data_IF_320847747330
#
_entry.id   IF_320847747330
#
_cell.length_a   1.000
_cell.length_b   1.000
_cell.length_c   1.000
_cell.angle_alpha   90.00
_cell.angle_beta   90.00
_cell.angle_gamma   90.00
#
_symmetry.space_group_name_H-M   'P 1'
#
loop_
_entity.id
_entity.type
_entity.pdbx_description
1 polymer ?
#
# COMPACT_ATOMS: atom_id res chain seq x y z
N UNK A 1 23.80 -7.54 -16.61
CA UNK A 1 22.27 -6.86 -16.41
C UNK A 1 22.72 -6.73 -14.59
N UNK A 2 22.75 -5.70 -15.03
CA UNK A 2 22.92 -4.79 -13.10
C UNK A 2 21.72 -4.89 -12.78
N UNK A 3 21.44 -6.27 -11.58
CA UNK A 3 20.34 -5.74 -10.61
C UNK A 3 19.94 -4.78 -9.57
N UNK A 4 19.72 -3.77 -9.88
CA UNK A 4 19.65 -2.57 -9.42
C UNK A 4 18.69 -3.05 -7.83
N UNK A 5 19.54 -2.96 -6.09
CA UNK A 5 18.92 -3.18 -5.28
C UNK A 5 18.17 -2.15 -4.91
N UNK A 6 16.99 -1.85 -5.06
CA UNK A 6 15.98 -1.09 -4.89
C UNK A 6 15.20 -1.34 -3.12
N UNK A 7 16.00 -1.10 -2.77
CA UNK A 7 15.07 -1.05 -1.07
C UNK A 7 14.05 -0.33 -0.32
N UNK A 8 12.47 -1.32 -0.05
CA UNK A 8 11.08 -0.08 -0.45
C UNK A 8 11.16 -0.15 1.35
N UNK A 9 10.74 0.90 1.87
CA UNK A 9 10.35 1.33 3.23
C UNK A 9 8.96 1.43 3.27
N UNK A 10 7.96 1.20 4.12
CA UNK A 10 6.45 1.14 4.42
C UNK A 10 6.65 1.25 6.12
N UNK A 11 5.96 2.49 6.43
CA UNK A 11 5.79 2.78 7.75
C UNK A 11 4.27 2.38 7.90
N UNK A 12 3.71 1.86 9.12
CA UNK A 12 2.51 1.39 9.12
C UNK A 12 2.29 1.72 10.85
N UNK A 13 1.42 3.17 11.03
CA UNK A 13 2.08 3.57 12.47
C UNK A 13 0.15 3.42 12.88
N UNK A 14 -0.02 3.05 13.98
CA UNK A 14 -1.18 3.16 14.59
C UNK A 14 -1.46 4.57 15.45
N UNK A 15 -0.27 5.32 15.74
CA UNK A 15 0.10 6.87 16.38
C UNK A 15 1.14 7.40 15.62
N UNK A 16 0.89 9.00 14.69
CA UNK A 16 2.25 9.83 14.00
C UNK A 16 2.91 9.86 14.89
N UNK A 17 4.29 9.16 15.14
CA UNK A 17 5.19 9.72 15.42
C UNK A 17 6.09 9.71 14.78
N UNK A 18 7.25 10.27 14.66
CA UNK A 18 8.84 10.25 13.28
C UNK A 18 8.90 9.15 13.93
N UNK A 19 9.95 8.13 13.27
CA UNK A 19 10.76 7.08 14.18
C UNK A 19 11.98 8.44 14.68
N UNK A 20 12.34 7.51 16.08
CA UNK A 20 13.42 9.04 16.52
C UNK A 20 15.39 8.51 15.39
N UNK A 21 15.40 9.66 15.52
CA UNK A 21 16.72 8.82 14.90
C UNK A 21 17.65 7.55 15.00
N UNK A 22 17.77 7.43 16.71
CA UNK A 22 18.08 6.21 16.80
C UNK A 22 17.85 4.52 16.45
N UNK A 23 16.41 4.78 15.83
CA UNK A 23 15.61 3.54 15.61
C UNK A 23 16.01 3.47 13.83
N UNK A 24 16.07 4.39 13.59
CA UNK A 24 17.03 4.54 11.85
C UNK A 24 18.15 3.90 11.77
N UNK A 25 18.75 4.11 12.55
CA UNK A 25 20.04 3.83 12.75
C UNK A 25 20.29 2.21 13.15
N UNK A 26 19.65 1.83 13.60
CA UNK A 26 19.33 0.45 14.30
C UNK A 26 18.74 -0.58 13.35
N UNK A 27 17.78 0.20 12.31
CA UNK A 27 17.58 -0.33 11.20
C UNK A 27 18.41 -0.42 9.76
N UNK A 28 19.25 1.02 9.79
CA UNK A 28 20.32 0.62 9.19
C UNK A 28 21.37 -0.56 9.36
N UNK A 29 21.82 -0.66 10.71
CA UNK A 29 22.45 -2.04 11.51
C UNK A 29 22.16 -2.91 10.97
N UNK A 30 20.87 -3.69 11.23
CA UNK A 30 19.91 -4.57 10.50
C UNK A 30 20.50 -4.89 9.24
N UNK A 31 19.94 -3.94 8.20
CA UNK A 31 20.23 -3.80 6.54
C UNK A 31 21.67 -4.44 6.34
N UNK A 32 22.66 -4.18 7.06
CA UNK A 32 23.82 -4.39 6.72
C UNK A 32 24.07 -5.91 6.96
N UNK A 33 23.21 -6.20 7.69
CA UNK A 33 23.51 -7.89 7.87
C UNK A 33 22.83 -8.76 7.41
N UNK A 34 21.71 -8.33 6.43
CA UNK A 34 20.21 -8.58 5.47
C UNK A 34 20.14 -8.38 4.19
N UNK A 35 21.40 -8.45 2.96
CA UNK A 35 21.42 -7.78 1.83
C UNK A 35 20.28 -8.36 0.91
N UNK A 36 19.29 -9.28 1.80
CA UNK A 36 18.85 -9.81 0.73
C UNK A 36 17.10 -9.65 -0.14
N UNK A 37 16.61 -8.50 1.38
CA UNK A 37 15.65 -7.61 1.51
C UNK A 37 14.94 -6.71 0.54
N UNK A 38 13.76 -7.06 0.07
CA UNK A 38 13.29 -5.68 -1.17
C UNK A 38 12.49 -4.81 -0.46
N UNK A 39 11.89 -5.45 0.19
CA UNK A 39 10.46 -4.49 1.25
C UNK A 39 10.95 -4.61 2.82
N UNK A 40 10.19 -3.80 3.21
CA UNK A 40 10.28 -3.59 4.69
C UNK A 40 9.09 -3.21 5.59
N UNK A 41 8.06 -3.55 6.24
CA UNK A 41 7.23 -3.12 6.55
C UNK A 41 7.23 -2.91 8.62
N UNK A 42 7.41 -1.59 9.43
CA UNK A 42 7.45 -1.06 10.63
C UNK A 42 5.79 -0.86 11.33
N UNK A 43 6.04 -1.53 11.67
CA UNK A 43 4.87 -1.18 13.12
C UNK A 43 5.42 -0.51 14.30
N UNK A 44 4.96 0.63 14.60
CA UNK A 44 5.57 1.39 15.79
C UNK A 44 4.48 1.37 16.91
N UNK A 45 4.93 0.30 17.93
CA UNK A 45 3.95 0.83 19.27
C UNK A 45 5.37 0.60 20.24
N UNK A 46 4.39 0.03 21.93
CA UNK A 46 5.65 -0.14 22.50
C UNK A 46 6.94 -1.14 22.41
N UNK A 47 6.89 -2.07 21.15
CA UNK A 47 8.21 -3.17 21.05
C UNK A 47 8.11 -2.90 19.58
N UNK A 48 9.15 -1.76 18.42
CA UNK A 48 9.13 -2.03 17.39
C UNK A 48 9.45 -3.83 16.96
N UNK A 49 8.47 -3.69 15.89
CA UNK A 49 8.56 -5.06 15.18
C UNK A 49 8.99 -4.59 13.65
N UNK A 50 9.95 -5.21 13.09
CA UNK A 50 9.98 -4.83 11.38
C UNK A 50 9.81 -5.99 11.05
N UNK A 51 9.21 -6.46 9.67
CA UNK A 51 8.69 -7.36 8.89
C UNK A 51 9.86 -6.92 7.41
N UNK A 52 10.38 -7.70 7.00
CA UNK A 52 11.34 -7.89 5.98
C UNK A 52 11.18 -9.01 4.97
N UNK A 53 11.25 -8.75 3.40
CA UNK A 53 10.77 -10.04 2.35
C UNK A 53 11.59 -9.65 1.13
N UNK A 54 11.54 -10.46 0.34
CA UNK A 54 12.34 -10.53 -0.59
C UNK A 54 12.37 -11.48 -1.69
N UNK A 55 13.64 -11.47 -2.42
CA UNK A 55 13.20 -12.34 -3.65
C UNK A 55 14.00 -14.13 -3.25
N UNK A 56 13.55 -14.69 -1.82
CA UNK A 56 13.63 -15.82 -1.40
C UNK A 56 11.83 -16.25 -0.69
N UNK A 57 11.31 -15.10 -1.06
CA UNK A 57 9.56 -15.77 -0.84
C UNK A 57 9.73 -15.91 0.82
N UNK A 58 10.85 -15.32 1.61
CA UNK A 58 10.70 -15.62 2.80
C UNK A 58 10.62 -14.53 4.13
N UNK A 59 9.30 -14.30 4.51
CA UNK A 59 9.42 -12.89 5.52
C UNK A 59 10.34 -13.67 6.58
N UNK A 60 11.03 -12.11 7.13
CA UNK A 60 11.38 -12.34 8.30
C UNK A 60 10.84 -11.27 9.67
N UNK A 61 10.56 -11.80 10.47
CA UNK A 61 10.16 -10.93 11.89
C UNK A 61 11.09 -10.34 12.57
N UNK A 62 11.65 -9.04 12.77
CA UNK A 62 12.97 -8.31 13.68
C UNK A 62 12.57 -7.84 14.57
N UNK A 63 13.52 -7.92 15.32
CA UNK A 63 12.65 -7.44 17.00
C UNK A 63 14.09 -6.58 17.15
N UNK A 64 14.12 -4.91 16.52
CA UNK A 64 15.42 -4.39 16.41
C UNK A 64 15.99 -3.91 17.71
N UNK A 65 15.62 -3.61 18.75
CA UNK A 65 15.54 -3.43 20.54
C UNK A 65 16.29 -4.98 21.33
N UNK A 66 16.27 -5.68 20.29
CA UNK A 66 16.23 -7.04 20.78
C UNK A 66 17.47 -7.68 19.93
N UNK A 67 18.08 -7.19 18.61
CA UNK A 67 18.98 -7.53 17.89
C UNK A 67 17.95 -9.14 17.16
N UNK A 68 17.37 -9.39 17.29
CA UNK A 68 17.07 -10.68 17.27
C UNK A 68 15.91 -10.77 15.86
N UNK A 69 15.80 -12.20 15.19
CA UNK A 69 14.46 -12.69 14.21
C UNK A 69 13.78 -13.51 15.40
N UNK A 70 12.91 -13.36 15.81
CA UNK A 70 11.86 -14.23 16.62
C UNK A 70 10.98 -15.29 15.77
N UNK A 71 10.69 -14.83 14.66
CA UNK A 71 10.29 -15.68 13.59
C UNK A 71 10.03 -15.66 12.49
N UNK A 72 10.30 -16.42 11.57
CA UNK A 72 10.25 -16.52 9.94
C UNK A 72 8.50 -17.15 9.45
N UNK A 73 8.10 -16.51 8.53
CA UNK A 73 7.05 -16.92 7.81
C UNK A 73 7.49 -17.88 6.24
N UNK A 74 6.82 -18.51 5.97
CA UNK A 74 7.49 -19.44 4.45
C UNK A 74 6.11 -19.84 4.22
N UNK A 75 5.93 -19.54 2.85
CA UNK A 75 4.70 -20.01 1.93
C UNK A 75 4.76 -19.85 1.03
N UNK A 76 4.77 -18.23 0.23
CA UNK A 76 4.86 -18.03 -1.01
C UNK A 76 6.03 -19.00 -1.87
N UNK A 77 5.64 -19.18 -2.87
CA UNK A 77 6.23 -19.95 -3.83
C UNK A 77 7.20 -18.74 -4.72
N UNK A 78 7.37 -17.50 -4.61
CA UNK A 78 7.84 -16.75 -5.41
C UNK A 78 8.32 -15.48 -4.65
N UNK A 79 9.58 -14.56 -5.06
CA UNK A 79 9.32 -13.22 -4.35
C UNK A 79 8.38 -12.35 -3.96
N UNK A 80 8.58 -11.78 -2.65
CA UNK A 80 7.73 -11.22 -2.14
C UNK A 80 8.17 -9.65 -2.04
N UNK A 81 7.45 -8.63 -3.13
CA UNK A 81 7.16 -7.66 -3.80
C UNK A 81 7.00 -6.36 -2.35
N UNK A 82 5.47 -6.36 -2.03
CA UNK A 82 5.17 -5.55 -1.07
C UNK A 82 5.11 -6.81 0.12
N UNK A 83 5.35 -5.56 1.75
CA UNK A 83 4.44 -5.37 2.95
C UNK A 83 3.80 -4.59 3.32
N UNK A 84 2.35 -5.35 4.37
CA UNK A 84 1.85 -3.93 4.83
C UNK A 84 1.17 -4.84 6.07
N UNK A 85 1.31 -3.77 7.28
CA UNK A 85 0.62 -4.21 8.61
C UNK A 85 -0.52 -3.87 8.58
N UNK A 86 -1.52 -4.51 8.93
CA UNK A 86 -3.23 -3.70 9.00
C UNK A 86 -3.24 -2.36 9.88
N UNK A 87 -3.52 -1.47 9.66
CA UNK A 87 -3.64 -0.28 10.31
C UNK A 87 -4.17 0.04 11.62
N UNK A 88 -5.27 -1.28 11.99
CA UNK A 88 -5.49 -1.30 13.96
C UNK A 88 -5.15 -2.37 13.98
N UNK A 89 -4.66 -3.37 13.44
CA UNK A 89 -4.27 -4.60 14.09
C UNK A 89 -2.28 -5.12 13.92
N UNK A 90 -1.69 -4.95 14.53
CA UNK A 90 -0.48 -4.88 14.82
C UNK A 90 -0.15 -6.79 14.70
N UNK A 91 -0.90 -7.72 14.84
CA UNK A 91 -0.58 -9.02 14.62
C UNK A 91 -0.60 -9.50 12.87
N UNK A 92 -1.70 -8.67 12.40
CA UNK A 92 -2.12 -8.49 10.69
C UNK A 92 -0.83 -8.44 9.81
N UNK A 93 -0.23 -9.36 8.86
CA UNK A 93 0.50 -8.36 7.92
C UNK A 93 0.06 -9.24 6.51
N UNK A 94 0.16 -8.09 5.76
CA UNK A 94 -0.10 -8.40 4.36
C UNK A 94 1.21 -8.59 3.38
N UNK A 95 1.40 -9.61 2.47
CA UNK A 95 2.69 -10.01 1.79
C UNK A 95 2.33 -10.11 0.52
N UNK A 96 2.54 -9.42 -0.75
CA UNK A 96 2.47 -9.52 -1.91
C UNK A 96 3.57 -10.30 -2.85
N UNK A 97 3.26 -11.26 -3.85
CA UNK A 97 4.27 -11.55 -3.96
C UNK A 97 4.16 -12.24 -5.70
N UNK A 98 5.06 -12.36 -6.18
CA UNK A 98 5.35 -12.49 -7.91
C UNK A 98 4.73 -13.94 -8.03
N UNK A 99 4.52 -15.44 -7.57
CA UNK A 99 3.48 -16.22 -7.49
C UNK A 99 2.00 -15.49 -7.36
N UNK A 100 1.65 -14.59 -7.58
CA UNK A 100 0.53 -14.07 -8.24
C UNK A 100 -0.65 -14.03 -7.41
N UNK A 101 -0.13 -14.12 -5.75
CA UNK A 101 -1.12 -14.12 -4.64
C UNK A 101 -0.64 -13.21 -3.93
N UNK A 102 -1.24 -12.74 -2.61
CA UNK A 102 -1.64 -11.84 -1.81
C UNK A 102 -1.81 -13.01 -0.22
N UNK A 103 -1.39 -12.67 0.75
CA UNK A 103 -1.14 -13.33 1.71
C UNK A 103 -1.30 -12.69 3.08
N UNK A 104 -2.19 -13.34 3.50
CA UNK A 104 -2.74 -12.40 5.33
C UNK A 104 -1.89 -13.45 6.09
N UNK A 105 -1.04 -13.29 6.98
CA UNK A 105 -0.81 -13.98 8.39
C UNK A 105 -0.99 -13.17 9.37
N UNK A 106 -1.23 -13.60 10.46
CA UNK A 106 -1.09 -13.26 12.00
C UNK A 106 0.37 -13.64 12.75
N UNK A 107 1.46 -12.66 12.85
CA UNK A 107 2.26 -12.79 12.93
C UNK A 107 2.49 -13.38 14.59
N UNK A 108 1.31 -13.39 15.45
CA UNK A 108 1.39 -13.68 17.02
C UNK A 108 1.44 -15.30 17.21
N UNK A 109 0.45 -15.60 16.44
CA UNK A 109 0.28 -17.23 16.18
C UNK A 109 1.51 -18.10 15.06
N UNK A 110 2.17 -17.21 14.10
CA UNK A 110 2.74 -17.48 13.24
C UNK A 110 2.27 -18.32 11.96
N UNK A 111 0.69 -18.23 11.77
CA UNK A 111 0.18 -18.70 11.11
C UNK A 111 -0.45 -18.16 9.68
N UNK A 112 -0.06 -18.54 8.31
CA UNK A 112 -1.76 -18.12 7.22
C UNK A 112 -2.83 -18.42 7.82
N UNK A 113 -3.61 -16.77 7.61
CA UNK A 113 -4.77 -16.95 7.58
C UNK A 113 -5.65 -17.26 6.48
N UNK A 114 -4.94 -15.90 5.30
CA UNK A 114 -5.82 -16.62 4.45
C UNK A 114 -4.91 -16.05 3.20
N UNK A 115 -5.38 -16.66 2.02
CA UNK A 115 -4.82 -16.84 0.39
C UNK A 115 -5.80 -15.49 -0.90
N UNK A 116 -5.54 -14.40 -0.80
CA UNK A 116 -6.15 -13.72 -1.53
C UNK A 116 -5.41 -14.09 -3.22
N UNK A 117 -6.35 -14.81 -4.10
CA UNK A 117 -5.84 -15.39 -5.48
C UNK A 117 -6.69 -16.41 -6.36
N UNK A 118 -5.98 -17.30 -6.58
CA UNK A 118 -7.35 -18.37 -7.59
C UNK A 118 -8.02 -17.59 -8.60
N UNK A 119 -9.30 -18.26 -8.47
CA UNK A 119 -10.12 -17.92 -10.04
C UNK A 119 -10.43 -16.39 -10.77
N UNK A 120 -10.39 -15.57 -9.78
CA UNK A 120 -10.54 -13.90 -10.38
C UNK A 120 -9.30 -13.48 -9.64
N UNK A 121 -8.50 -13.85 -9.06
CA UNK A 121 -7.43 -13.56 -8.83
C UNK A 121 -6.37 -12.84 -9.33
N UNK A 122 -4.94 -12.19 -9.06
CA UNK A 122 -3.70 -11.80 -10.10
C UNK A 122 -3.49 -12.96 -11.19
N UNK A 123 -3.53 -12.70 -12.14
CA UNK A 123 -2.80 -13.51 -13.37
C UNK A 123 -1.35 -13.09 -13.53
N UNK A 124 -0.61 -12.50 -13.17
CA UNK A 124 0.73 -12.44 -13.51
C UNK A 124 1.11 -11.71 -11.78
N UNK A 125 2.31 -10.67 -11.55
CA UNK A 125 2.99 -10.52 -10.31
C UNK A 125 2.48 -9.57 -9.86
N UNK A 126 2.00 -9.64 -8.85
CA UNK A 126 1.56 -8.41 -7.67
C UNK A 126 2.82 -7.99 -7.24
N UNK A 127 3.04 -6.11 -7.73
CA UNK A 127 3.76 -5.75 -7.21
C UNK A 127 3.69 -5.15 -6.08
N UNK A 128 2.24 -4.55 -5.77
CA UNK A 128 2.11 -3.39 -4.55
C UNK A 128 1.01 -3.90 -3.86
N UNK A 129 0.78 -3.17 -2.74
CA UNK A 129 -0.97 -2.72 -2.59
C UNK A 129 -0.79 -2.13 -0.98
N UNK A 130 -1.98 -1.82 -0.58
CA UNK A 130 -2.22 -0.92 0.64
C UNK A 130 -3.54 -1.41 1.33
N UNK A 131 -3.85 -0.92 2.53
CA UNK A 131 -4.98 -1.14 3.49
C UNK A 131 -5.51 0.39 3.46
N UNK A 132 -7.17 0.59 3.48
CA UNK A 132 -7.81 1.30 3.80
C UNK A 132 -7.56 1.98 5.02
N UNK A 133 -7.69 3.19 5.41
CA UNK A 133 -7.43 3.74 6.70
C UNK A 133 -8.42 2.91 7.49
N UNK A 134 -9.95 2.63 7.47
CA UNK A 134 -10.67 1.69 8.38
C UNK A 134 -9.89 -0.23 8.30
N UNK A 135 -9.10 -0.26 7.53
CA UNK A 135 -8.65 -1.85 7.69
C UNK A 135 -9.19 -2.79 6.64
N UNK A 136 -10.48 -2.15 6.70
CA UNK A 136 -11.96 -3.32 5.72
C UNK A 136 -11.46 -3.39 4.38
N UNK A 137 -10.92 -2.80 3.50
CA UNK A 137 -10.41 -3.17 2.50
C UNK A 137 -8.82 -3.21 1.95
N UNK A 138 -8.46 -4.38 1.18
CA UNK A 138 -7.57 -4.22 0.46
C UNK A 138 -7.56 -3.93 -0.73
N UNK A 139 -6.00 -3.09 -1.37
CA UNK A 139 -5.85 -2.76 -2.49
C UNK A 139 -5.05 -3.68 -3.31
N UNK A 140 -4.52 -3.96 -4.18
CA UNK A 140 -3.72 -4.87 -4.92
C UNK A 140 -3.59 -4.54 -6.63
N UNK A 141 -2.03 -3.93 -6.56
CA UNK A 141 -1.84 -3.64 -7.73
C UNK A 141 -0.20 -4.93 -9.36
N UNK A 142 -1.03 -5.17 -9.99
CA UNK A 142 0.53 -5.86 -10.62
C UNK A 142 0.70 -5.66 -12.28
N UNK A 143 1.45 -6.48 -12.50
CA UNK A 143 1.64 -6.56 -13.54
C UNK A 143 0.71 -7.28 -14.81
N UNK A 144 -0.08 -7.58 -14.19
CA UNK A 144 -1.60 -8.01 -15.02
C UNK A 144 -2.37 -6.88 -15.72
N UNK A 145 -1.55 -5.49 -15.34
CA UNK A 145 -2.37 -4.03 -15.11
C UNK A 145 -3.55 -3.83 -14.82
N UNK A 146 -3.95 -5.19 -13.62
CA UNK A 146 -4.74 -5.02 -13.00
C UNK A 146 -5.00 -3.87 -11.88
N UNK A 147 -5.76 -2.96 -10.99
CA UNK A 147 -5.68 -3.16 -9.61
C UNK A 147 -7.49 -3.73 -9.50
N UNK A 148 -6.96 -4.50 -8.17
CA UNK A 148 -8.02 -5.35 -7.21
C UNK A 148 -8.45 -4.81 -5.75
N UNK A 149 -9.34 -4.53 -5.48
CA UNK A 149 -10.11 -4.40 -4.41
C UNK A 149 -10.67 -6.00 -3.88
N UNK A 150 -10.32 -6.03 -2.48
CA UNK A 150 -10.72 -7.37 -1.72
C UNK A 150 -11.64 -6.80 -0.52
N UNK A 151 -12.26 -7.12 -0.11
CA UNK A 151 -12.81 -6.96 1.16
C UNK A 151 -12.63 -7.84 2.16
N UNK A 152 -11.98 -7.14 3.61
CA UNK A 152 -11.73 -7.81 4.36
C UNK A 152 -12.62 -7.77 5.55
N UNK A 153 -14.02 -7.52 5.74
CA UNK A 153 -14.75 -7.43 6.66
C UNK A 153 -15.85 -8.61 6.68
N UNK A 154 -15.52 -9.60 5.57
CA UNK A 154 -16.63 -10.67 5.31
C UNK A 154 -16.37 -11.60 7.02
N UNK A 155 -17.87 -12.07 6.90
CA UNK A 155 -18.00 -12.91 8.29
C UNK A 155 -16.97 -14.13 8.77
N UNK A 156 -16.64 -15.13 7.42
CA UNK A 156 -15.65 -16.06 7.39
C UNK A 156 -14.20 -15.26 7.35
N UNK A 157 -13.60 -14.31 6.90
CA UNK A 157 -12.58 -13.96 7.43
C UNK A 157 -12.29 -13.55 8.37
N UNK A 158 -13.54 -12.39 8.95
CA UNK A 158 -13.38 -12.38 10.76
C UNK A 158 -13.43 -13.66 11.39
N UNK A 159 -13.46 -14.40 11.37
CA UNK A 159 -13.80 -15.76 12.09
C UNK A 159 -12.25 -16.65 11.74
N UNK A 160 -12.05 -16.66 10.77
CA UNK A 160 -10.75 -17.30 10.33
C UNK A 160 -10.08 -16.23 10.74
N UNK A 161 -9.54 -15.00 11.08
CA UNK A 161 -8.57 -13.70 11.94
C UNK A 161 -8.97 -14.52 13.65
N UNK A 162 -9.89 -14.24 14.00
CA UNK A 162 -10.29 -14.96 15.08
C UNK A 162 -9.94 -16.33 15.62
N UNK A 163 -10.08 -17.20 14.77
CA UNK A 163 -9.28 -18.71 15.26
C UNK A 163 -8.04 -18.60 15.17
N UNK A 164 -6.70 -17.69 13.81
CA UNK A 164 -6.09 -17.36 13.74
C UNK A 164 -5.29 -17.05 15.69
N UNK A 165 -5.75 -15.99 16.25
CA UNK A 165 -5.22 -15.50 17.61
C UNK A 165 -5.01 -17.46 18.39
N UNK A 166 -6.34 -18.06 18.38
CA UNK A 166 -6.10 -18.55 19.79
C UNK A 166 -5.58 -20.38 19.12
N UNK A 167 -5.33 -20.02 17.96
CA UNK A 167 -4.29 -21.28 17.11
C UNK A 167 -3.16 -21.68 18.07
N UNK A 168 -2.78 -22.78 18.53
CA UNK A 168 -1.78 -23.17 19.17
C UNK A 168 -1.06 -24.21 18.00
N UNK A 169 0.03 -24.13 17.40
CA UNK A 169 0.56 -25.00 16.89
C UNK A 169 1.27 -26.51 17.17
N UNK A 170 1.84 -26.08 18.21
CA UNK A 170 2.28 -26.94 19.22
C UNK A 170 1.28 -28.15 19.66
N UNK A 171 -0.12 -27.88 19.97
CA UNK A 171 -0.89 -28.97 21.02
C UNK A 171 -1.94 -28.98 20.10
N UNK A 172 -2.03 -28.61 18.51
CA UNK A 172 -3.12 -28.81 17.49
C UNK A 172 -2.63 -29.60 17.02
N UNK A 173 -3.00 -30.89 16.11
CA UNK A 173 -2.48 -32.13 15.61
C UNK A 173 -2.68 -31.77 14.04
N UNK A 174 -3.76 -30.70 13.80
CA UNK A 174 -4.29 -30.64 12.90
C UNK A 174 -3.25 -29.17 12.27
N UNK A 175 -3.13 -28.38 10.98
CA UNK A 175 -2.76 -27.55 10.48
C UNK A 175 -3.92 -26.70 10.57
N UNK A 176 -3.46 -25.12 10.54
CA UNK A 176 -5.08 -23.93 10.38
C UNK A 176 -5.34 -24.17 9.07
N UNK A 177 -6.73 -24.58 9.23
CA UNK A 177 -7.45 -24.11 7.76
C UNK A 177 -7.38 -23.11 7.22
N UNK A 178 -6.46 -22.68 6.24
CA UNK A 178 -6.20 -21.72 5.53
C UNK A 178 -7.46 -21.25 4.71
N UNK A 179 -8.08 -20.28 4.92
CA UNK A 179 -9.13 -19.44 4.07
C UNK A 179 -8.40 -18.97 2.74
N UNK A 180 -8.94 -19.46 1.65
CA UNK A 180 -8.95 -18.63 0.36
C UNK A 180 -9.99 -17.87 -0.04
N UNK A 181 -9.52 -16.70 -0.72
CA UNK A 181 -10.38 -15.93 -1.54
C UNK A 181 -10.08 -15.74 -2.83
N UNK A 182 -10.74 -16.43 -3.58
CA UNK A 182 -10.73 -16.08 -5.16
C UNK A 182 -11.23 -15.42 -5.82
N UNK A 183 -12.21 -14.11 -4.89
CA UNK A 183 -12.91 -13.58 -6.19
C UNK A 183 -12.71 -11.84 -5.34
N UNK A 184 -12.09 -10.87 -6.14
CA UNK A 184 -11.83 -9.72 -5.50
C UNK A 184 -13.21 -8.82 -5.68
N UNK A 185 -13.30 -8.28 -4.83
CA UNK A 185 -15.30 -6.82 -4.64
C UNK A 185 -15.10 -6.51 -6.45
N UNK A 186 -13.53 -6.01 -6.34
CA UNK A 186 -13.42 -4.95 -8.07
C UNK A 186 -12.28 -5.48 -8.51
N UNK A 187 -12.13 -5.62 -9.79
CA UNK A 187 -11.31 -5.80 -10.77
C UNK A 187 -11.21 -4.17 -11.52
N UNK A 188 -10.45 -3.64 -12.51
CA UNK A 188 -10.38 -3.08 -13.74
C UNK A 188 -8.85 -3.11 -14.38
N UNK A 189 -8.96 -3.49 -15.63
CA UNK A 189 -7.40 -3.02 -16.51
C UNK A 189 -7.61 -1.41 -17.12
N UNK A 190 -8.60 -0.76 -16.78
CA UNK A 190 -8.68 0.44 -17.33
C UNK A 190 -7.96 1.60 -17.20
N UNK A 191 -7.76 1.43 -16.34
CA UNK A 191 -7.20 2.88 -15.48
C UNK A 191 -5.72 2.92 -16.00
N UNK A 192 -4.75 1.88 -16.56
CA UNK A 192 -3.57 2.17 -17.14
C UNK A 192 -2.98 1.04 -18.16
N UNK A 193 -2.41 1.46 -19.17
CA UNK A 193 -1.91 0.79 -20.57
C UNK A 193 -0.72 -0.15 -20.05
N UNK A 194 -0.24 -0.05 -18.98
CA UNK A 194 1.11 -1.33 -18.64
C UNK A 194 0.98 -1.71 -16.83
N UNK A 195 2.01 -2.16 -16.60
CA UNK A 195 2.42 -2.74 -15.08
C UNK A 195 1.92 -1.94 -14.35
N UNK A 196 0.98 -1.97 -13.02
CA UNK A 196 0.61 -1.11 -11.91
C UNK A 196 1.61 -1.13 -10.78
N UNK A 197 2.40 -0.66 -11.04
CA UNK A 197 3.71 -0.72 -9.77
C UNK A 197 3.75 -0.43 -8.40
N UNK A 198 2.84 0.74 -8.34
CA UNK A 198 2.52 1.76 -7.27
C UNK A 198 1.14 1.89 -7.14
N UNK A 199 -0.08 1.50 -6.14
CA UNK A 199 -1.05 1.61 -5.77
C UNK A 199 -1.27 2.24 -4.23
N UNK A 200 -2.19 2.85 -4.09
CA UNK A 200 -2.53 3.05 -2.48
C UNK A 200 -3.57 4.34 -2.42
N UNK A 201 -4.35 3.67 -1.24
CA UNK A 201 -5.48 4.37 -1.21
C UNK A 201 -5.64 5.84 -0.71
N UNK A 202 -6.63 7.25 -1.02
CA UNK A 202 -6.64 8.52 -0.69
C UNK A 202 -7.82 8.47 -0.37
N UNK A 203 -8.29 8.34 0.91
CA UNK A 203 -9.67 8.00 1.52
C UNK A 203 -10.38 6.97 0.85
N UNK A 204 -11.75 7.16 -0.01
CA UNK A 204 -12.24 6.45 -1.00
C UNK A 204 -12.15 6.44 -2.60
N UNK A 205 -10.53 6.90 -3.03
CA UNK A 205 -10.19 7.15 -3.75
C UNK A 205 -8.79 6.20 -3.81
N UNK A 206 -8.70 6.15 -5.14
CA UNK A 206 -7.01 5.61 -5.13
C UNK A 206 -6.04 6.04 -6.18
N UNK A 207 -4.92 6.34 -5.60
CA UNK A 207 -4.08 7.14 -6.44
C UNK A 207 -3.11 5.76 -6.74
N UNK A 208 -2.83 5.87 -7.89
CA UNK A 208 -2.20 4.40 -8.91
C UNK A 208 -0.99 5.02 -9.82
N UNK A 209 0.09 4.21 -9.91
CA UNK A 209 0.61 4.97 -11.41
C UNK A 209 1.68 3.44 -11.95
N UNK A 210 1.53 3.76 -13.38
CA UNK A 210 2.06 3.05 -14.17
C UNK A 210 3.34 3.92 -14.72
N UNK A 211 4.34 3.73 -16.02
CA UNK A 211 4.61 3.80 -16.41
C UNK A 211 4.48 5.34 -17.74
N UNK A 212 3.24 5.36 -17.11
CA UNK A 212 3.12 6.71 -18.22
C UNK A 212 3.70 8.16 -17.53
N UNK A 213 4.50 8.81 -17.18
CA UNK A 213 5.16 9.64 -16.32
C UNK A 213 3.98 10.17 -15.37
N UNK A 214 3.09 9.81 -15.16
CA UNK A 214 2.01 10.53 -14.50
C UNK A 214 1.48 9.38 -12.44
N UNK A 215 0.52 10.18 -12.43
CA UNK A 215 0.36 9.95 -10.97
C UNK A 215 -1.04 10.05 -11.07
N UNK A 216 -2.05 8.45 -11.01
CA UNK A 216 -3.73 8.73 -11.43
C UNK A 216 -4.63 8.70 -10.90
N UNK A 217 -5.08 10.01 -10.22
CA UNK A 217 -6.73 9.68 -9.50
C UNK A 217 -7.37 9.42 -9.75
N UNK A 218 -8.40 8.19 -9.09
CA UNK A 218 -9.08 7.52 -9.79
C UNK A 218 -10.68 7.16 -8.75
N UNK A 219 -11.52 6.90 -9.32
CA UNK A 219 -12.32 5.52 -8.14
C UNK A 219 -13.34 4.87 -8.70
N UNK A 220 -13.51 3.17 -8.93
CA UNK A 220 -14.36 2.54 -9.05
C UNK A 220 -15.68 2.93 -9.05
N UNK A 221 -16.52 2.64 -10.08
CA UNK A 221 -17.81 3.16 -10.48
C UNK A 221 -17.78 4.26 -11.43
N UNK A 222 -18.90 5.05 -11.98
CA UNK A 222 -18.91 6.04 -12.64
C UNK A 222 -19.10 7.12 -12.02
N UNK A 223 -18.86 8.52 -12.53
CA UNK A 223 -18.44 9.90 -11.47
C UNK A 223 -20.00 10.11 -10.50
N UNK A 224 -21.00 9.88 -11.46
CA UNK A 224 -22.83 9.66 -10.87
C UNK A 224 -23.27 8.70 -10.16
N UNK A 225 -22.70 8.03 -10.25
CA UNK A 225 -22.96 6.82 -8.95
C UNK A 225 -22.96 7.11 -7.57
N UNK A 226 -24.04 7.45 -7.18
CA UNK A 226 -24.25 7.86 -5.84
C UNK A 226 -23.52 6.56 -5.03
N UNK A 227 -23.38 6.53 -4.17
CA UNK A 227 -22.50 5.24 -2.93
C UNK A 227 -23.70 4.06 -2.67
N UNK A 228 -24.79 3.98 -3.22
CA UNK A 228 -26.08 2.78 -3.53
C UNK A 228 -25.61 2.31 -4.31
N UNK A 229 -25.08 2.08 -5.67
CA UNK A 229 -24.55 1.05 -6.30
C UNK A 229 -23.35 0.93 -6.51
N UNK A 230 -21.94 1.30 -5.28
CA UNK A 230 -21.00 0.89 -5.35
C UNK A 230 -21.12 -0.42 -4.20
N UNK A 231 -20.26 -1.21 -4.04
CA UNK A 231 -20.95 -1.80 -2.84
C UNK A 231 -20.45 -1.59 -1.60
N UNK A 232 -21.24 -1.39 -1.51
CA UNK A 232 -21.13 -0.50 0.31
C UNK A 232 -19.81 -0.99 1.16
N UNK A 233 -19.06 0.24 1.04
CA UNK A 233 -17.68 0.17 1.49
C UNK A 233 -17.88 0.82 3.11
N UNK A 234 -18.65 0.49 3.04
CA UNK A 234 -18.83 1.12 4.55
C UNK A 234 -20.25 0.92 5.19
N UNK A 235 -20.74 -0.10 5.89
CA UNK A 235 -21.76 -0.45 6.53
C UNK A 235 -21.65 0.10 8.50
N UNK A 236 -21.84 1.29 8.38
CA UNK A 236 -21.86 2.08 10.45
C UNK A 236 -23.05 3.04 9.71
N UNK A 237 -24.32 3.01 10.61
CA UNK A 237 -25.42 3.64 11.26
C UNK A 237 -25.07 4.82 10.52
N UNK A 238 -26.56 5.46 10.21
CA UNK A 238 -26.41 6.64 9.77
C UNK A 238 -26.26 8.07 10.63
N UNK A 239 -24.89 8.55 11.15
CA UNK A 239 -25.22 9.38 11.80
C UNK A 239 -23.64 10.67 10.91
N UNK A 240 -23.70 11.60 10.40
CA UNK A 240 -23.02 12.45 10.16
C UNK A 240 -21.84 12.44 8.50
N UNK A 241 -22.03 12.67 7.63
CA UNK A 241 -21.26 12.79 6.52
C UNK A 241 -20.23 13.76 6.37
N UNK A 242 -18.98 12.93 7.27
CA UNK A 242 -17.58 13.09 6.44
C UNK A 242 -16.92 12.37 5.64
N UNK A 243 -16.80 12.34 4.78
CA UNK A 243 -16.01 11.82 3.83
C UNK A 243 -14.38 12.40 4.56
N UNK A 244 -13.91 11.45 5.64
CA UNK A 244 -12.92 12.57 6.26
C UNK A 244 -11.53 11.69 6.49
N UNK A 245 -10.72 11.77 5.44
CA UNK A 245 -9.06 11.48 5.14
C UNK A 245 -8.65 12.71 5.75
N UNK A 246 -8.36 11.55 7.92
CA UNK A 246 -7.74 12.17 8.16
C UNK A 246 -7.89 13.50 8.37
N UNK A 247 -8.89 14.28 7.69
CA UNK A 247 -8.99 15.48 8.64
C UNK A 247 -8.98 16.42 6.81
N UNK A 248 -9.06 15.85 5.65
CA UNK A 248 -8.82 16.32 4.92
C UNK A 248 -10.31 16.09 4.18
N UNK A 249 -10.82 17.61 3.44
CA UNK A 249 -12.07 17.53 2.97
C UNK A 249 -11.78 17.66 1.56
N UNK A 250 -12.58 16.44 0.99
CA UNK A 250 -12.02 16.52 -0.34
C UNK A 250 -12.85 17.38 -0.86
N UNK A 251 -13.14 17.68 -2.21
CA UNK A 251 -14.33 18.54 -2.83
C UNK A 251 -16.03 18.40 -3.50
N UNK A 252 -16.67 18.49 -3.39
CA UNK A 252 -18.10 18.64 -3.39
C UNK A 252 -17.87 17.50 -4.37
N UNK A 253 -17.63 17.45 -6.13
CA UNK A 253 -16.98 16.92 -6.90
C UNK A 253 -16.82 15.27 -6.30
N UNK A 254 -16.09 15.62 -5.40
CA UNK A 254 -15.11 14.16 -4.81
C UNK A 254 -15.55 13.55 -3.90
N UNK A 255 -16.87 14.25 -3.39
CA UNK A 255 -17.60 14.27 -1.83
C UNK A 255 -18.65 13.14 -2.35
N UNK A 256 -19.62 12.92 -2.89
CA UNK A 256 -21.15 12.95 -3.79
C UNK A 256 -21.70 11.56 -2.60
N UNK A 257 -22.32 12.45 -1.75
CA UNK A 257 -23.32 11.48 -0.51
C UNK A 257 -24.29 12.61 -0.56
N UNK A 258 -25.51 12.00 -1.34
CA UNK A 258 -27.03 12.48 -0.70
C UNK A 258 -27.71 11.29 -1.29
N UNK A 259 -28.81 11.51 -0.97
CA UNK A 259 -30.00 10.08 -1.16
C UNK A 259 -31.03 10.93 -2.55
N UNK A 260 -31.32 9.68 -3.14
CA UNK A 260 -31.77 9.49 -3.94
C UNK A 260 -33.17 8.62 -3.71
N UNK A 261 -34.39 9.00 -3.44
CA UNK A 261 -35.53 8.24 -3.24
C UNK A 261 -36.63 8.00 -4.63
N UNK A 262 -36.67 7.23 -5.11
CA UNK A 262 -37.44 6.55 -6.61
C UNK A 262 -37.30 5.44 -6.33
N UNK A 263 -38.35 4.59 -7.49
CA UNK A 263 -38.31 3.21 -7.66
C UNK A 263 -37.59 2.77 -9.02
N UNK A 264 -36.15 2.67 -8.81
CA UNK A 264 -35.73 1.73 -10.24
C UNK A 264 -34.99 0.39 -9.40
N UNK A 265 -35.44 -0.43 -9.50
CA UNK A 265 -34.76 -1.90 -9.48
C UNK A 265 -33.81 -2.15 -10.23
N UNK A 266 -32.26 -2.18 -9.91
CA UNK A 266 -31.45 -2.56 -10.93
C UNK A 266 -31.22 -4.54 -11.02
N UNK A 267 -31.91 -4.92 -11.87
CA UNK A 267 -31.52 -6.07 -12.22
C UNK A 267 -30.26 -6.51 -12.17
N UNK A 268 -30.37 -7.75 -11.36
CA UNK A 268 -29.56 -8.41 -10.41
C UNK A 268 -28.94 -9.22 -12.09
N UNK A 269 -27.36 -9.25 -12.23
CA UNK A 269 -27.13 -9.89 -12.88
C UNK A 269 -26.87 -11.24 -12.82
N UNK A 270 -27.25 -11.94 -13.54
CA UNK A 270 -27.30 -13.66 -13.80
C UNK A 270 -25.66 -14.18 -13.28
N UNK A 271 -26.08 -15.14 -11.49
CA UNK A 271 -24.73 -15.68 -11.71
C UNK A 271 -23.50 -16.48 -12.60
N UNK A 272 -22.55 -15.59 -12.70
CA UNK A 272 -21.33 -16.02 -13.69
C UNK A 272 -20.96 -14.80 -15.09
N UNK A 273 -21.58 -14.22 -14.94
CA UNK A 273 -21.28 -12.93 -15.89
C UNK A 273 -20.53 -12.18 -14.84
N UNK A 274 -19.28 -11.35 -15.67
CA UNK A 274 -18.42 -10.44 -14.98
C UNK A 274 -19.10 -9.36 -15.22
N UNK A 275 -19.66 -8.67 -14.16
CA UNK A 275 -19.53 -7.34 -14.30
C UNK A 275 -18.55 -6.23 -14.78
N UNK A 276 -18.74 -5.73 -15.89
CA UNK A 276 -17.59 -4.80 -16.36
C UNK A 276 -17.73 -3.74 -15.37
N UNK A 277 -16.45 -3.62 -14.06
CA UNK A 277 -16.37 -2.75 -13.51
C UNK A 277 -15.67 -1.30 -14.03
N UNK A 278 -16.83 -0.35 -14.19
CA UNK A 278 -16.74 1.37 -14.80
C UNK A 278 -15.43 1.70 -13.71
N UNK A 279 -14.52 2.23 -14.17
CA UNK A 279 -13.94 3.50 -13.72
C UNK A 279 -13.75 4.47 -13.96
N UNK A 280 -13.60 5.89 -12.94
CA UNK A 280 -13.49 6.70 -13.50
C UNK A 280 -12.32 7.72 -13.13
N UNK A 281 -11.48 7.99 -14.15
CA UNK A 281 -10.14 8.95 -14.12
C UNK A 281 -10.74 9.89 -13.38
N UNK A 282 -10.61 11.01 -12.35
CA UNK A 282 -10.39 12.23 -11.92
C UNK A 282 -9.18 13.20 -12.27
N UNK A 283 -8.35 12.79 -11.66
CA UNK A 283 -7.18 13.33 -12.75
C UNK A 283 -5.58 12.99 -12.93
N UNK A 284 -4.68 13.25 -13.17
CA UNK A 284 -3.44 12.51 -13.60
C UNK A 284 -2.44 14.22 -13.28
N UNK A 285 -1.83 13.47 -12.51
CA UNK A 285 -0.75 14.46 -11.85
C UNK A 285 1.03 13.92 -12.67
N UNK A 286 1.06 14.91 -13.74
CA UNK A 286 2.16 14.32 -14.93
C UNK A 286 3.96 14.79 -13.87
N UNK A 287 4.59 13.53 -14.04
CA UNK A 287 5.88 13.52 -13.33
C UNK A 287 7.09 13.10 -15.12
N UNK A 288 7.25 13.73 -15.23
CA UNK A 288 8.47 13.48 -16.23
C UNK A 288 9.78 12.71 -15.52
N UNK A 289 10.08 11.78 -15.94
CA UNK A 289 11.36 10.65 -15.92
C UNK A 289 11.10 10.05 -15.22
N UNK A 290 9.68 9.35 -14.98
CA UNK A 290 9.17 8.43 -13.65
C UNK A 290 8.47 7.75 -14.89
N UNK A 291 9.26 6.94 -16.25
CA UNK A 291 8.53 5.63 -17.01
C UNK A 291 9.57 4.06 -16.72
N UNK A 292 10.29 4.11 -15.23
CA UNK A 292 10.65 3.21 -14.99
C UNK A 292 9.58 2.18 -13.85
N UNK A 293 9.70 0.88 -14.04
CA UNK A 293 9.04 0.26 -13.39
C UNK A 293 9.82 0.33 -11.46
N UNK A 294 9.15 0.00 -10.53
CA UNK A 294 9.26 -0.04 -9.02
C UNK A 294 9.63 1.35 -8.97
N UNK A 295 8.62 2.73 -9.52
CA UNK A 295 8.81 3.56 -9.10
C UNK A 295 7.71 3.99 -8.20
N UNK A 296 8.03 4.15 -6.48
CA UNK A 296 6.94 4.14 -5.64
C UNK A 296 6.64 5.40 -5.55
N UNK A 297 5.48 6.28 -4.97
CA UNK A 297 5.28 7.50 -4.43
C UNK A 297 4.89 6.55 -2.89
N UNK A 298 4.69 7.89 -1.88
CA UNK A 298 4.24 7.43 -0.80
C UNK A 298 3.22 8.99 -0.42
N UNK A 299 2.49 8.96 0.18
CA UNK A 299 1.38 9.85 0.53
C UNK A 299 1.57 10.11 2.50
N UNK A 300 1.95 11.38 2.57
CA UNK A 300 1.72 11.32 3.92
C UNK A 300 0.53 12.49 4.26
N UNK A 301 -0.24 11.26 4.83
CA UNK A 301 -1.76 11.74 4.90
C UNK A 301 -1.80 12.87 6.01
N UNK A 302 -1.23 13.36 6.82
CA UNK A 302 -0.86 14.13 8.07
C UNK A 302 -0.65 14.99 7.58
N UNK A 303 0.53 15.06 6.80
CA UNK A 303 1.18 16.54 6.28
C UNK A 303 1.19 16.89 5.33
N UNK A 304 -0.02 15.97 4.45
CA UNK A 304 -0.86 16.00 3.10
C UNK A 304 0.03 16.62 2.38
N UNK A 305 1.00 15.63 2.36
CA UNK A 305 1.98 15.37 0.86
C UNK A 305 1.87 14.34 0.25
N UNK A 306 1.72 14.67 -1.27
CA UNK A 306 2.46 13.39 -2.04
C UNK A 306 3.82 13.22 -2.42
N UNK A 307 4.49 12.23 -2.87
CA UNK A 307 6.17 12.38 -3.06
C UNK A 307 6.28 10.88 -3.92
N UNK A 308 7.16 11.75 -4.99
CA UNK A 308 7.26 10.78 -6.09
C UNK A 308 9.20 11.00 -6.31
N UNK A 309 9.71 9.91 -6.44
CA UNK A 309 10.77 10.18 -7.11
C UNK A 309 11.10 9.98 -8.72
N UNK A 310 12.66 10.35 -9.09
CA UNK A 310 12.69 10.25 -10.45
C UNK A 310 13.09 9.03 -11.09
N UNK A 311 12.71 7.61 -11.58
CA UNK A 311 13.34 6.81 -12.39
C UNK A 311 14.83 7.15 -13.10
N UNK A 312 14.53 7.57 -14.09
CA UNK A 312 15.29 8.17 -15.33
C UNK A 312 15.72 9.78 -14.96
N UNK A 313 16.57 9.78 -15.76
CA UNK A 313 17.34 11.54 -16.03
C UNK A 313 17.77 11.89 -14.49
N UNK A 314 18.18 13.50 -14.24
CA UNK A 314 18.74 13.84 -13.17
C UNK A 314 17.72 13.63 -12.01
N UNK A 315 18.30 13.23 -10.73
CA UNK A 315 17.51 12.79 -9.56
C UNK A 315 17.05 14.17 -8.93
N UNK A 316 15.39 13.77 -8.71
CA UNK A 316 14.67 15.04 -8.43
C UNK A 316 13.81 14.45 -7.79
N UNK A 317 12.71 14.86 -6.72
CA UNK A 317 11.43 14.62 -5.64
C UNK A 317 10.38 15.47 -6.32
N UNK A 318 9.44 14.45 -6.57
CA UNK A 318 7.87 15.25 -7.20
C UNK A 318 7.55 15.94 -5.25
N UNK A 319 6.51 16.57 -5.57
CA UNK A 319 5.98 16.87 -4.03
C UNK A 319 4.62 17.62 -4.46
N UNK A 320 3.59 17.26 -4.34
CA UNK A 320 2.27 17.81 -4.62
C UNK A 320 2.01 18.31 -3.10
N UNK A 321 1.36 19.10 -2.64
CA UNK A 321 0.43 19.50 -1.54
C UNK A 321 -0.80 19.25 -1.64
N UNK A 322 -1.51 18.24 -1.20
CA UNK A 322 -2.61 17.65 -1.03
C UNK A 322 -3.74 18.62 0.09
N UNK A 323 -3.50 19.85 0.44
CA UNK A 323 -4.24 19.73 1.56
C UNK A 323 -5.23 20.55 1.03
N UNK A 324 -5.29 21.30 -0.10
CA UNK A 324 -5.78 21.69 -0.95
C UNK A 324 -6.27 20.76 -2.40
N UNK A 325 -7.40 19.99 -2.29
CA UNK A 325 -6.81 18.76 -3.71
C UNK A 325 -7.46 19.86 -4.69
N UNK A 326 -8.16 20.87 -5.32
CA UNK A 326 -8.69 21.70 -6.27
C UNK A 326 -7.61 22.37 -6.71
N UNK A 327 -6.50 22.64 -5.40
CA UNK A 327 -5.65 23.61 -6.34
C UNK A 327 -4.21 22.40 -6.29
N UNK A 328 -4.02 21.56 -5.82
CA UNK A 328 -3.27 20.38 -5.78
C UNK A 328 -3.33 19.41 -6.90
N UNK A 329 -4.12 19.34 -7.66
CA UNK A 329 -4.68 18.78 -8.87
C UNK A 329 -4.35 19.57 -10.06
N UNK A 330 -4.63 20.70 -9.91
CA UNK A 330 -4.41 21.76 -10.80
C UNK A 330 -2.72 22.56 -11.25
N UNK A 331 -2.39 22.62 -9.68
CA UNK A 331 -0.44 23.05 -9.90
C UNK A 331 0.07 21.78 -9.84
N UNK A 332 1.38 22.85 -10.60
CA UNK A 332 2.37 21.84 -11.04
C UNK A 332 3.25 21.16 -9.59
N UNK A 333 3.88 19.73 -9.44
CA UNK A 333 4.29 19.67 -8.51
C UNK A 333 5.86 20.75 -7.88
N UNK A 334 5.47 20.96 -6.97
CA UNK A 334 7.09 21.34 -6.53
C UNK A 334 8.11 20.50 -6.81
N UNK A 335 9.48 20.70 -7.67
CA UNK A 335 10.69 19.72 -7.85
C UNK A 335 11.19 20.32 -6.79
N UNK A 336 12.41 19.24 -6.35
CA UNK A 336 13.18 19.17 -5.13
C UNK A 336 14.15 18.84 -6.15
N UNK A 337 14.98 18.93 -6.57
CA UNK A 337 16.39 19.00 -7.19
C UNK A 337 17.63 18.14 -6.07
N UNK A 338 18.39 17.33 -6.65
CA UNK A 338 19.55 16.71 -5.98
C UNK A 338 20.61 17.39 -6.85
N UNK A 339 21.78 17.85 -6.22
CA UNK A 339 22.76 17.94 -6.74
C UNK A 339 24.08 16.43 -6.30
N UNK A 340 24.45 16.34 -7.13
CA UNK A 340 25.16 14.99 -7.01
C UNK A 340 27.08 15.79 -6.33
N UNK A 341 27.00 15.54 -4.97
CA UNK A 341 27.98 16.82 -4.75
C UNK A 341 29.31 15.30 -5.35
N UNK A 342 30.31 15.57 -6.01
CA UNK A 342 31.22 14.99 -6.72
C UNK A 342 32.36 15.57 -5.40
N UNK A 343 32.97 14.90 -4.58
CA UNK A 343 33.63 15.42 -3.76
C UNK A 343 34.05 14.95 -2.65
N UNK A 344 35.15 14.28 -2.27
CA UNK A 344 35.90 13.22 -0.96
C UNK A 344 36.49 14.98 -0.26
N UNK A 345 35.90 15.12 1.17
CA UNK A 345 36.70 16.17 1.71
C UNK A 345 35.77 16.09 3.18
N UNK A 346 37.04 15.86 4.10
CA UNK A 346 36.48 15.79 5.60
C UNK A 346 35.77 16.93 6.06
N UNK A 347 34.64 17.38 6.35
CA UNK A 347 34.11 18.72 6.70
C UNK A 347 32.73 18.33 7.05
N UNK A 348 32.39 18.23 8.19
CA UNK A 348 30.76 18.04 8.37
C UNK A 348 29.60 18.84 8.27
N UNK A 349 29.14 18.76 7.29
CA UNK A 349 27.91 19.68 7.10
C UNK A 349 26.80 19.58 7.56
N UNK A 350 26.31 19.88 8.97
CA UNK A 350 25.30 20.28 9.69
C UNK A 350 23.76 20.34 8.87
N UNK A 351 22.85 19.28 8.30
CA UNK A 351 21.77 19.44 7.91
C UNK A 351 20.76 20.12 8.94
N UNK A 352 20.10 20.79 8.32
CA UNK A 352 19.15 22.04 9.01
C UNK A 352 17.69 20.82 9.17
N UNK A 353 17.00 21.30 10.24
CA UNK A 353 15.65 20.48 10.58
C UNK A 353 14.24 20.45 9.88
N UNK A 354 14.63 21.05 8.27
CA UNK A 354 13.78 21.35 7.25
C UNK A 354 13.88 19.69 6.93
N UNK A 355 15.06 19.66 6.18
CA UNK A 355 15.52 18.79 5.79
C UNK A 355 15.46 17.17 6.90
N UNK A 356 15.35 17.19 7.53
CA UNK A 356 15.58 15.82 8.49
C UNK A 356 14.12 15.26 8.33
N UNK A 357 13.22 16.26 7.81
CA UNK A 357 11.76 15.33 7.91
C UNK A 357 11.39 14.77 6.15
N UNK A 358 12.04 15.93 5.84
CA UNK A 358 12.38 15.59 4.03
C UNK A 358 12.87 14.02 3.88
N UNK A 359 13.99 13.47 4.32
CA UNK A 359 14.93 12.53 4.34
C UNK A 359 14.36 11.58 4.77
N UNK A 360 13.03 11.54 5.82
CA UNK A 360 12.45 9.92 6.33
C UNK A 360 11.58 10.34 4.84
N UNK A 361 10.66 11.12 3.93
CA UNK A 361 9.91 10.16 2.95
C UNK A 361 10.88 10.27 1.69
N UNK A 362 12.01 10.65 1.78
CA UNK A 362 12.86 10.25 0.86
C UNK A 362 13.60 9.28 1.28
N UNK A 363 13.79 8.44 2.13
CA UNK A 363 14.20 6.92 2.66
C UNK A 363 13.97 6.63 2.14
N UNK A 364 12.54 6.13 1.76
CA UNK A 364 11.12 5.18 1.01
C UNK A 364 11.28 5.50 -0.42
N UNK A 365 12.42 6.42 -0.95
CA UNK A 365 12.18 7.11 -2.42
C UNK A 365 13.97 6.82 -3.05
N UNK A 366 14.96 6.23 -1.81
CA UNK A 366 16.48 6.07 -2.60
C UNK A 366 16.70 4.66 -2.40
N UNK A 367 17.77 4.22 -2.91
CA UNK A 367 18.35 4.01 -4.09
C UNK A 367 17.89 3.21 -5.00
N UNK A 368 18.23 3.69 -6.56
CA UNK A 368 19.23 3.18 -7.93
C UNK A 368 19.84 3.54 -7.98
N UNK A 369 20.94 2.53 -7.59
CA UNK A 369 22.31 3.01 -8.16
C UNK A 369 22.56 1.57 -9.26
#
# INVERSE_FOLDING_TARGET
MCQARKLYLTFTTSKPRLPDQKSLRDTHQIFRQFCQFHVLSIFEDTLQVVAAAGKRGVIRILCPSMASCPASLVGHGSSINELRFHPRDPALLFSFSKDYTIRLWNIASHVLVCIFGGAEGHRAEVLHGDLSLTGDLLLSAGMDHCVKIWRLNTPELANAVIDSFNYRSRSNPKPFPVLVQHFPEFSSRDVHGNYVDCARWFGSLVISKSCENSVTLWKPGGLDDSSANIPSLCNGSPSNTSTDVGGLRLPSRMQHIGSYTGPESPISPAPGVPTEHKTSIIHQLKATDCNLWYIRFDIDLKNHVLALGTGTGPSRVYLWDLKYPENALNLPAQVLHFHTVRGVGPGGMHLSHRLDKLVLLTMEIFFCV
#
